data_IF_733849892969
#
_entry.id   IF_733849892969
#
_cell.length_a   1.000
_cell.length_b   1.000
_cell.length_c   1.000
_cell.angle_alpha   90.00
_cell.angle_beta   90.00
_cell.angle_gamma   90.00
#
_symmetry.space_group_name_H-M   'P 1'
#
loop_
_entity.id
_entity.type
_entity.pdbx_description
1 polymer ?
#
# COMPACT_ATOMS: atom_id res chain seq x y z
N UNK A 1 -5.02 -14.10 19.11
CA UNK A 1 -5.19 -12.69 18.98
C UNK A 1 -3.83 -12.36 19.33
N UNK A 2 -3.04 -12.38 20.38
CA UNK A 2 -1.59 -11.52 20.94
C UNK A 2 -0.56 -11.22 20.21
N UNK A 3 -0.62 -11.94 19.02
CA UNK A 3 0.36 -12.08 17.78
C UNK A 3 -0.12 -11.23 16.82
N UNK A 4 -1.34 -10.15 17.45
CA UNK A 4 -1.72 -9.16 15.75
C UNK A 4 -2.27 -8.00 16.78
N UNK A 5 -1.67 -7.01 17.44
CA UNK A 5 -1.64 -6.21 18.41
C UNK A 5 -2.03 -4.94 17.58
N UNK A 6 -3.51 -4.29 17.44
CA UNK A 6 -4.09 -3.39 16.54
C UNK A 6 -2.75 -2.23 16.55
N UNK A 7 -3.02 -1.62 15.30
CA UNK A 7 -2.08 -0.71 14.66
C UNK A 7 -0.53 -0.77 14.25
N UNK A 8 -0.15 -2.07 14.81
CA UNK A 8 0.97 -2.84 14.49
C UNK A 8 1.17 -3.14 13.17
N UNK A 9 2.45 -3.08 12.59
CA UNK A 9 2.82 -3.68 10.99
C UNK A 9 3.58 -5.26 11.39
N UNK A 10 3.02 -6.48 10.40
CA UNK A 10 3.68 -7.58 10.47
C UNK A 10 4.24 -7.94 8.67
N UNK A 11 5.44 -8.62 9.36
CA UNK A 11 5.51 -9.49 8.15
C UNK A 11 4.36 -10.77 8.34
N UNK A 12 3.76 -11.37 6.88
CA UNK A 12 3.31 -12.61 7.17
C UNK A 12 3.80 -13.66 6.16
N UNK A 13 4.64 -14.88 6.93
CA UNK A 13 5.15 -15.82 6.06
C UNK A 13 4.46 -17.02 6.26
N UNK A 14 4.63 -17.04 5.24
CA UNK A 14 3.85 -18.63 4.87
C UNK A 14 4.25 -19.73 4.56
N UNK A 15 4.73 -21.05 5.78
CA UNK A 15 5.44 -21.68 6.07
C UNK A 15 5.55 -23.27 5.13
N UNK A 16 4.54 -23.34 4.68
CA UNK A 16 3.93 -24.23 3.12
C UNK A 16 4.54 -24.02 1.98
N UNK A 17 4.81 -22.54 1.58
CA UNK A 17 5.03 -21.90 0.52
C UNK A 17 7.01 -21.47 0.70
N UNK A 18 7.30 -21.78 1.89
CA UNK A 18 8.45 -20.67 2.62
C UNK A 18 8.47 -19.15 1.70
N UNK A 19 7.56 -18.53 1.89
CA UNK A 19 7.09 -17.21 1.09
C UNK A 19 6.39 -16.13 2.48
N UNK A 20 6.76 -14.95 1.89
CA UNK A 20 6.59 -13.70 2.22
C UNK A 20 4.84 -13.51 1.57
N UNK A 21 3.91 -13.11 1.59
CA UNK A 21 2.68 -12.66 1.29
C UNK A 21 2.67 -11.07 1.56
N UNK A 22 2.60 -10.72 -0.09
CA UNK A 22 3.34 -9.14 -0.01
C UNK A 22 1.46 -8.82 -1.58
N UNK A 23 1.44 -7.52 -1.51
CA UNK A 23 0.79 -6.66 -1.82
C UNK A 23 1.00 -6.39 -3.20
N UNK A 24 1.03 -6.61 -4.64
CA UNK A 24 1.40 -6.51 -5.59
C UNK A 24 1.90 -4.80 -6.36
N UNK A 25 2.41 -3.93 -6.39
CA UNK A 25 2.73 -2.68 -6.96
C UNK A 25 2.15 -2.58 -7.91
N UNK A 26 1.32 -2.71 -8.83
CA UNK A 26 0.63 -2.52 -10.20
C UNK A 26 -0.59 -3.07 -10.74
N UNK A 27 -0.76 -3.92 -9.62
CA UNK A 27 -1.83 -4.98 -9.64
C UNK A 27 -2.98 -5.18 -8.48
N UNK A 28 -3.73 -5.28 -8.58
CA UNK A 28 -5.11 -5.47 -6.97
C UNK A 28 -4.56 -7.13 -6.85
N UNK A 29 -3.91 -7.73 -7.14
CA UNK A 29 -3.30 -8.95 -6.93
C UNK A 29 -2.19 -9.20 -5.61
N UNK A 30 -2.42 -10.42 -4.98
CA UNK A 30 -1.46 -11.03 -4.07
C UNK A 30 -0.76 -11.55 -4.50
N UNK A 31 0.99 -11.15 -4.32
CA UNK A 31 1.77 -12.66 -4.29
C UNK A 31 2.51 -13.51 -3.17
N UNK A 32 3.57 -14.01 -3.64
CA UNK A 32 4.81 -14.49 -2.30
C UNK A 32 6.01 -14.69 -2.90
N UNK A 33 6.75 -14.16 -2.12
CA UNK A 33 7.96 -14.12 -2.30
C UNK A 33 9.27 -14.43 -1.22
N UNK A 34 10.00 -15.50 -1.65
CA UNK A 34 10.68 -15.94 -0.55
C UNK A 34 11.82 -15.12 0.38
N UNK A 35 11.72 -14.23 -0.15
CA UNK A 35 13.00 -13.09 0.04
C UNK A 35 12.43 -11.77 0.55
N UNK A 36 12.89 -11.61 2.03
CA UNK A 36 12.37 -10.63 2.57
C UNK A 36 12.92 -9.10 2.05
N UNK A 37 13.97 -9.17 2.25
CA UNK A 37 14.79 -7.50 1.27
C UNK A 37 14.08 -7.32 0.13
N UNK A 38 13.37 -7.94 -0.91
CA UNK A 38 13.09 -7.63 -2.06
C UNK A 38 11.30 -7.13 -2.26
N UNK A 39 10.77 -7.31 -0.79
CA UNK A 39 9.57 -6.57 -0.46
C UNK A 39 9.12 -5.35 -0.13
N UNK A 40 10.28 -4.23 0.40
CA UNK A 40 9.99 -3.36 0.72
C UNK A 40 8.72 -3.09 1.51
N UNK A 41 7.84 -1.75 1.27
CA UNK A 41 6.45 -1.52 1.95
C UNK A 41 5.30 -2.26 1.70
N UNK A 42 5.92 -2.74 0.47
CA UNK A 42 4.54 -3.85 -0.24
C UNK A 42 4.33 -5.02 0.60
N UNK A 43 5.33 -5.93 1.53
CA UNK A 43 5.05 -6.97 2.28
C UNK A 43 4.62 -6.83 3.30
N UNK A 44 4.56 -4.90 3.82
CA UNK A 44 4.23 -5.05 5.51
C UNK A 44 2.46 -4.96 5.16
N UNK A 45 2.16 -5.74 6.19
CA UNK A 45 0.46 -5.32 6.50
C UNK A 45 0.27 -4.76 8.13
N UNK A 46 -0.55 -3.79 8.10
CA UNK A 46 -1.18 -2.68 9.17
C UNK A 46 -1.86 -3.95 9.53
N UNK A 47 -2.36 -4.25 11.21
CA UNK A 47 -3.21 -4.62 11.30
C UNK A 47 -4.44 -4.11 11.74
N UNK A 48 -5.61 -3.77 11.45
CA UNK A 48 -6.91 -3.11 11.96
C UNK A 48 -7.23 -4.22 12.42
N UNK A 49 -7.52 -4.42 13.91
CA UNK A 49 -8.57 -4.90 15.06
C UNK A 49 -9.72 -4.14 15.01
N UNK A 50 -11.06 -5.41 15.16
CA UNK A 50 -12.24 -5.31 14.96
C UNK A 50 -12.90 -6.18 15.88
N UNK A 51 -13.93 -5.66 16.44
CA UNK A 51 -14.90 -6.86 17.25
C UNK A 51 -16.65 -6.30 16.31
N UNK A 52 -16.86 -8.05 15.63
CA UNK A 52 -18.47 -7.86 14.82
C UNK A 52 -18.86 -8.91 15.96
N UNK A 53 -20.33 -8.60 16.31
CA UNK A 53 -21.56 -9.65 17.06
C UNK A 53 -20.98 -10.66 17.88
N UNK A 54 -19.66 -9.81 18.71
CA UNK A 54 -18.50 -10.75 19.32
C UNK A 54 -17.89 -11.41 19.50
N UNK A 55 -17.59 -11.32 18.26
CA UNK A 55 -16.03 -12.20 17.69
C UNK A 55 -15.14 -11.55 17.38
N UNK A 56 -14.11 -11.53 17.82
CA UNK A 56 -12.80 -10.88 17.16
C UNK A 56 -12.60 -10.94 15.77
N UNK A 57 -11.97 -10.44 15.33
CA UNK A 57 -11.67 -10.27 13.57
C UNK A 57 -10.27 -9.43 13.68
N UNK A 58 -9.50 -9.62 12.95
CA UNK A 58 -8.27 -9.02 12.12
C UNK A 58 -8.32 -8.72 10.61
N UNK A 59 -8.08 -7.54 10.16
CA UNK A 59 -8.00 -7.22 9.20
C UNK A 59 -6.60 -6.65 8.78
N UNK A 60 -6.30 -7.04 7.69
CA UNK A 60 -4.45 -6.68 7.50
C UNK A 60 -4.80 -5.32 5.75
N UNK A 61 -3.87 -4.31 6.10
CA UNK A 61 -4.27 -3.57 5.20
C UNK A 61 -2.62 -2.93 5.08
N UNK A 62 -2.55 -2.99 3.39
CA UNK A 62 -0.92 -2.65 2.87
C UNK A 62 -0.57 -1.94 3.69
N UNK A 63 0.42 -1.20 4.24
CA UNK A 63 1.28 -0.41 4.54
C UNK A 63 1.70 0.47 3.21
N UNK A 64 1.61 -0.18 1.89
CA UNK A 64 1.99 0.82 0.47
C UNK A 64 1.15 1.55 -0.27
N UNK A 65 -0.17 0.50 -0.11
CA UNK A 65 -1.75 1.38 -1.20
C UNK A 65 -2.72 1.47 0.35
N UNK A 66 -2.65 1.52 1.51
CA UNK A 66 -3.70 1.00 2.28
C UNK A 66 -4.74 0.15 1.90
N UNK A 67 -4.98 -0.54 1.05
CA UNK A 67 -6.22 -1.31 0.75
C UNK A 67 -5.53 -2.57 1.36
N UNK A 68 -7.17 -3.13 1.47
CA UNK A 68 -7.25 -4.47 2.32
C UNK A 68 -7.18 -5.76 1.90
N UNK A 69 -6.01 -6.53 2.38
CA UNK A 69 -6.73 -8.17 1.90
C UNK A 69 -8.08 -8.42 1.96
N UNK A 70 -8.04 -9.39 1.17
CA UNK A 70 -9.42 -9.84 1.06
C UNK A 70 -9.22 -10.98 0.33
N UNK A 71 -9.91 -11.88 0.55
CA UNK A 71 -10.18 -13.52 -0.05
C UNK A 71 -11.36 -13.14 -0.84
N UNK A 72 -11.29 -13.91 -1.97
CA UNK A 72 -12.26 -14.32 -3.22
C UNK A 72 -12.73 -15.69 -3.15
N UNK A 73 -13.70 -16.19 -4.45
CA UNK A 73 -13.71 -17.00 -4.77
C UNK A 73 -13.03 -17.84 -5.58
N UNK A 74 -12.35 -18.99 -5.42
CA UNK A 74 -10.94 -19.50 -6.35
C UNK A 74 -11.24 -19.13 -7.59
N UNK A 75 -10.89 -18.89 -8.61
CA UNK A 75 -11.35 -18.94 -9.93
C UNK A 75 -10.61 -20.72 -10.28
N UNK A 76 -11.94 -21.14 -11.56
CA UNK A 76 -11.84 -22.31 -11.37
C UNK A 76 -10.16 -22.67 -12.63
N UNK A 77 -9.51 -21.66 -12.60
CA UNK A 77 -8.12 -21.79 -13.04
C UNK A 77 -6.68 -22.15 -12.13
N UNK A 78 -6.93 -23.14 -12.27
CA UNK A 78 -5.88 -24.49 -11.04
C UNK A 78 -4.47 -23.58 -10.09
N UNK A 79 -4.47 -24.09 -9.52
CA UNK A 79 -3.55 -24.58 -8.36
C UNK A 79 -2.41 -23.87 -7.42
N UNK A 80 -3.00 -22.48 -6.97
CA UNK A 80 -2.41 -22.10 -5.89
C UNK A 80 -3.65 -21.48 -5.12
N UNK A 81 -3.35 -21.84 -3.51
CA UNK A 81 -4.34 -21.31 -2.52
C UNK A 81 -4.20 -19.81 -2.34
N UNK A 82 -3.07 -18.98 -3.10
CA UNK A 82 -3.42 -17.75 -2.71
C UNK A 82 -3.66 -17.29 -3.74
N UNK A 83 -4.36 -17.66 -4.77
CA UNK A 83 -5.01 -17.33 -5.98
C UNK A 83 -6.22 -16.56 -5.77
N UNK A 84 -6.80 -17.23 -4.41
CA UNK A 84 -7.72 -16.42 -4.02
C UNK A 84 -7.56 -15.63 -3.03
N UNK A 85 -6.28 -14.31 -3.11
CA UNK A 85 -6.60 -13.27 -2.75
C UNK A 85 -6.24 -11.99 -3.30
N UNK A 86 -6.68 -10.67 -2.92
CA UNK A 86 -6.64 -9.71 -3.59
C UNK A 86 -6.38 -8.53 -3.06
N UNK A 87 -6.33 -7.31 -3.36
CA UNK A 87 -6.36 -5.64 -2.30
C UNK A 87 -7.51 -5.11 -2.52
N UNK A 88 -8.53 -5.10 -1.91
CA UNK A 88 -9.97 -4.02 -1.80
C UNK A 88 -9.83 -3.01 -1.43
N UNK A 89 -10.84 -2.19 -1.36
CA UNK A 89 -11.25 -1.08 -0.56
C UNK A 89 -11.91 -1.90 0.67
N UNK A 90 -12.08 -0.83 1.61
CA UNK A 90 -13.29 -1.36 3.13
C UNK A 90 -13.88 -0.37 2.69
N UNK A 91 -15.22 -0.37 2.29
CA UNK A 91 -16.35 0.70 2.28
C UNK A 91 -17.39 0.04 3.01
N UNK A 92 -17.85 -1.06 3.18
CA UNK A 92 -19.02 -1.55 4.01
C UNK A 92 -19.11 -2.00 5.37
N UNK A 93 -18.85 -1.89 6.35
CA UNK A 93 -18.95 -3.30 7.15
C UNK A 93 -19.77 -4.52 6.64
N UNK A 94 -20.56 -4.70 6.25
CA UNK A 94 -20.88 -6.26 5.91
C UNK A 94 -20.19 -6.98 5.11
N UNK A 95 -18.74 -6.00 4.27
CA UNK A 95 -18.02 -6.34 4.06
C UNK A 95 -17.46 -7.92 4.64
N UNK A 96 -17.25 -9.28 4.46
CA UNK A 96 -17.16 -9.93 4.95
C UNK A 96 -15.65 -10.97 4.80
N UNK A 97 -15.57 -10.23 3.56
CA UNK A 97 -14.19 -11.03 3.01
C UNK A 97 -13.35 -10.29 3.05
N UNK A 98 -13.07 -9.32 3.88
CA UNK A 98 -11.80 -8.97 4.30
C UNK A 98 -11.47 -9.08 6.15
N UNK A 99 -12.57 -10.26 6.46
CA UNK A 99 -12.73 -10.11 8.19
C UNK A 99 -11.54 -11.66 8.29
N UNK A 100 -10.67 -11.67 8.84
CA UNK A 100 -9.99 -12.86 9.35
C UNK A 100 -9.99 -13.44 10.60
N UNK A 101 -10.11 -14.67 11.02
CA UNK A 101 -9.45 -15.05 12.46
C UNK A 101 -8.19 -15.39 12.67
N UNK A 102 -7.91 -15.68 13.59
CA UNK A 102 -6.46 -15.83 13.62
C UNK A 102 -6.51 -16.59 15.26
N UNK A 103 -5.31 -18.20 14.80
CA UNK A 103 -6.10 -19.13 15.75
C UNK A 103 -4.05 -19.93 15.93
N UNK A 104 -4.07 -19.56 17.11
CA UNK A 104 -2.46 -20.60 17.11
C UNK A 104 -2.95 -22.14 17.18
N UNK A 105 -1.94 -22.80 16.51
CA UNK A 105 -1.67 -23.91 16.57
C UNK A 105 -1.50 -24.52 17.57
N UNK A 106 -2.48 -25.27 18.27
CA UNK A 106 -2.10 -26.50 19.77
C UNK A 106 -1.17 -27.47 19.32
N UNK A 107 0.14 -27.52 18.46
CA UNK A 107 0.97 -28.69 18.06
C UNK A 107 2.37 -28.02 18.91
N UNK A 108 2.69 -26.34 18.95
CA UNK A 108 3.21 -26.01 20.07
C UNK A 108 4.30 -25.20 18.90
N UNK A 109 4.27 -25.58 17.99
CA UNK A 109 4.76 -24.90 16.68
C UNK A 109 5.18 -23.59 16.62
N UNK A 110 3.92 -22.88 17.11
CA UNK A 110 3.67 -21.77 17.14
C UNK A 110 3.27 -20.65 16.15
N UNK A 111 2.85 -21.21 15.31
CA UNK A 111 2.39 -21.38 13.87
C UNK A 111 0.81 -20.73 14.04
N UNK A 112 0.21 -20.04 13.51
CA UNK A 112 -1.38 -19.70 12.97
C UNK A 112 -1.93 -20.04 12.26
N UNK A 113 -2.80 -20.39 12.54
CA UNK A 113 -4.06 -20.28 11.46
C UNK A 113 -4.86 -18.89 11.11
N UNK A 114 -4.74 -19.26 9.65
CA UNK A 114 -5.84 -17.60 9.32
C UNK A 114 -6.82 -18.18 8.82
N UNK A 115 -7.76 -17.71 8.97
CA UNK A 115 -9.64 -18.18 8.51
C UNK A 115 -10.41 -16.93 8.40
N UNK A 116 -10.82 -16.98 6.65
CA UNK A 116 -11.84 -15.51 6.97
C UNK A 116 -13.24 -16.10 6.94
N UNK A 117 -13.90 -15.48 7.12
CA UNK A 117 -15.49 -15.02 7.84
C UNK A 117 -16.39 -15.73 6.53
N UNK A 118 -16.13 -15.48 5.27
CA UNK A 118 -16.85 -16.44 4.67
C UNK A 118 -16.72 -17.18 3.49
N UNK A 119 -15.49 -17.56 4.05
CA UNK A 119 -14.49 -18.71 3.02
C UNK A 119 -14.04 -19.66 4.00
N UNK A 120 -13.93 -19.60 5.63
CA UNK A 120 -13.05 -20.55 6.52
C UNK A 120 -11.75 -20.31 6.19
N UNK A 121 -10.96 -21.81 6.73
CA UNK A 121 -9.56 -21.75 7.01
C UNK A 121 -8.92 -21.61 5.63
N UNK A 122 -8.16 -20.45 5.38
CA UNK A 122 -6.96 -20.41 4.17
C UNK A 122 -6.11 -21.83 4.18
N UNK A 123 -6.63 -22.44 2.99
CA UNK A 123 -5.87 -24.13 3.15
C UNK A 123 -4.49 -23.99 2.12
N UNK A 124 -3.97 -24.51 2.37
CA UNK A 124 -2.63 -24.92 1.10
C UNK A 124 -3.04 -25.66 -0.12
N UNK A 125 -3.52 -26.91 0.60
CA UNK A 125 -4.80 -27.78 -0.76
C UNK A 125 -6.14 -27.70 -0.05
N UNK A 126 -6.83 -28.97 -0.56
CA UNK A 126 -8.26 -28.55 -0.69
C UNK A 126 -8.62 -28.76 0.83
N UNK A 127 -7.95 -29.11 1.70
CA UNK A 127 -8.71 -29.37 3.39
C UNK A 127 -7.22 -29.25 4.64
N UNK A 128 -6.57 -28.72 3.79
CA UNK A 128 -5.49 -28.43 4.97
C UNK A 128 -4.65 -26.90 5.37
N UNK A 129 -5.17 -26.44 6.25
CA UNK A 129 -5.13 -25.12 6.54
C UNK A 129 -3.44 -25.13 6.50
N UNK A 130 -3.23 -23.90 5.76
CA UNK A 130 -1.89 -22.80 5.93
C UNK A 130 -1.34 -22.50 6.67
N UNK A 131 -0.19 -23.20 7.50
CA UNK A 131 0.76 -22.37 8.57
C UNK A 131 1.70 -21.12 8.37
N UNK A 132 0.87 -20.13 9.39
CA UNK A 132 1.52 -18.57 9.23
C UNK A 132 2.64 -18.44 10.12
N UNK A 133 3.56 -17.58 10.47
CA UNK A 133 4.03 -17.19 11.14
C UNK A 133 4.12 -15.99 10.81
N UNK A 134 4.22 -14.87 11.94
CA UNK A 134 3.99 -13.53 12.32
C UNK A 134 5.16 -13.05 12.41
N UNK A 135 5.63 -12.05 11.57
CA UNK A 135 7.00 -11.73 12.08
C UNK A 135 6.52 -10.21 12.34
N UNK A 136 6.92 -9.32 13.65
CA UNK A 136 6.63 -8.08 14.23
C UNK A 136 7.42 -7.21 13.28
N UNK A 137 6.88 -5.95 12.95
CA UNK A 137 7.75 -4.94 12.26
C UNK A 137 7.73 -3.84 13.03
N UNK A 138 8.68 -3.61 13.49
CA UNK A 138 9.24 -2.50 14.36
C UNK A 138 8.72 -1.22 14.14
N UNK A 139 7.65 -0.14 14.85
CA UNK A 139 7.25 1.36 14.16
C UNK A 139 8.36 2.17 14.40
N UNK A 140 8.38 2.98 13.16
CA UNK A 140 9.35 3.98 13.11
C UNK A 140 8.44 5.44 13.73
N UNK A 141 9.39 5.72 15.16
CA UNK A 141 9.03 7.36 15.85
C UNK A 141 8.69 8.70 14.88
N UNK A 142 9.37 8.79 13.16
CA UNK A 142 8.96 9.70 12.81
C UNK A 142 8.82 9.18 11.35
N UNK A 143 8.30 9.75 10.56
CA UNK A 143 7.78 9.74 9.10
C UNK A 143 9.58 9.82 8.50
N UNK A 144 9.27 8.41 7.62
CA UNK A 144 10.78 8.34 6.58
C UNK A 144 10.69 9.61 5.60
N UNK A 145 11.51 9.89 5.31
CA UNK A 145 11.94 11.02 4.33
C UNK A 145 11.35 10.38 2.80
N UNK A 146 10.53 10.95 2.28
CA UNK A 146 10.10 10.86 1.34
C UNK A 146 11.47 10.68 0.01
N UNK A 147 10.98 9.52 -1.24
CA UNK A 147 12.06 9.77 -2.12
C UNK A 147 12.22 11.01 -2.91
N UNK A 148 13.46 11.52 -2.90
CA UNK A 148 13.34 12.39 -3.83
C UNK A 148 13.38 12.59 -5.27
N UNK A 149 12.36 13.17 -5.60
CA UNK A 149 12.50 12.62 -7.86
C UNK A 149 13.67 13.16 -7.91
N UNK A 150 14.49 11.87 -8.90
CA UNK A 150 15.28 12.46 -9.98
C UNK A 150 15.28 13.38 -10.32
N UNK A 151 16.44 14.73 -10.58
CA UNK A 151 16.98 15.68 -11.27
C UNK A 151 16.09 15.87 -12.57
N UNK A 152 15.31 16.59 -13.28
CA UNK A 152 15.46 16.48 -14.21
C UNK A 152 16.37 16.60 -15.51
N UNK A 153 16.88 15.28 -16.00
CA UNK A 153 18.43 14.94 -17.06
C UNK A 153 17.88 16.58 -17.87
N UNK A 154 18.56 17.23 -17.93
CA UNK A 154 18.71 18.89 -18.37
C UNK A 154 19.09 18.41 -19.95
N UNK A 155 18.18 18.94 -20.52
CA UNK A 155 18.26 18.25 -22.27
C UNK A 155 19.28 18.65 -22.70
N UNK A 156 20.29 17.82 -23.59
CA UNK A 156 21.57 18.71 -23.77
C UNK A 156 21.52 19.92 -24.61
N UNK A 157 22.13 20.85 -24.28
CA UNK A 157 21.97 22.02 -24.91
C UNK A 157 22.53 22.08 -26.32
N UNK A 158 21.66 21.84 -27.75
CA UNK A 158 22.46 22.03 -28.92
C UNK A 158 23.39 23.47 -28.97
N UNK A 159 24.22 23.06 -28.37
CA UNK A 159 25.48 24.64 -28.85
C UNK A 159 25.66 24.01 -30.09
N UNK A 160 25.05 24.62 -31.26
CA UNK A 160 25.27 25.11 -32.50
C UNK A 160 26.88 24.72 -33.19
N UNK A 161 27.62 23.68 -33.41
CA UNK A 161 28.86 23.93 -34.05
C UNK A 161 29.05 23.05 -35.44
N UNK A 162 29.93 23.30 -36.62
CA UNK A 162 29.55 22.76 -37.69
C UNK A 162 29.43 21.49 -37.89
N UNK A 163 28.81 20.78 -38.39
CA UNK A 163 28.53 19.02 -38.57
C UNK A 163 29.65 18.27 -39.72
N UNK A 164 30.68 17.71 -39.16
CA UNK A 164 31.00 16.66 -39.27
C UNK A 164 30.41 15.47 -39.28
N UNK A 165 29.93 14.86 -40.18
CA UNK A 165 29.32 13.50 -40.81
C UNK A 165 30.61 12.51 -40.26
N UNK A 166 30.14 12.19 -38.56
CA UNK A 166 30.00 10.60 -38.19
C UNK A 166 29.03 10.05 -38.75
N UNK A 167 28.94 9.02 -39.37
CA UNK A 167 27.86 7.88 -39.41
C UNK A 167 27.75 7.29 -37.93
N UNK A 168 27.51 7.81 -36.93
CA UNK A 168 26.45 7.00 -35.73
C UNK A 168 25.73 5.89 -36.38
N UNK A 169 25.62 4.59 -35.89
CA UNK A 169 24.92 3.46 -35.58
C UNK A 169 23.75 4.06 -34.79
N UNK A 170 22.58 3.60 -35.44
CA UNK A 170 21.48 4.42 -34.66
C UNK A 170 21.11 4.25 -33.57
N UNK A 171 21.91 5.24 -32.91
CA UNK A 171 20.53 5.38 -31.43
C UNK A 171 19.11 5.88 -32.08
N UNK A 172 18.11 4.88 -32.02
CA UNK A 172 17.06 5.27 -32.47
C UNK A 172 16.31 6.22 -30.79
N UNK A 173 15.42 7.57 -31.70
CA UNK A 173 15.16 8.03 -30.76
C UNK A 173 14.20 6.99 -29.59
N UNK A 174 14.94 6.90 -27.90
CA UNK A 174 13.79 6.28 -27.67
C UNK A 174 12.26 6.92 -27.57
N UNK A 175 11.02 6.40 -28.12
CA UNK A 175 9.42 6.51 -28.24
C UNK A 175 9.94 7.42 -26.83
N UNK A 176 8.89 8.76 -26.39
CA UNK A 176 8.36 9.61 -25.73
C UNK A 176 7.82 8.11 -24.72
N UNK A 177 8.77 7.93 -23.07
CA UNK A 177 7.69 7.06 -22.11
C UNK A 177 6.41 7.53 -22.25
N UNK A 178 5.50 6.97 -22.11
CA UNK A 178 4.05 6.84 -21.74
C UNK A 178 4.07 7.82 -20.41
N UNK A 179 4.36 9.19 -20.11
CA UNK A 179 3.69 9.86 -19.22
C UNK A 179 2.83 8.98 -18.46
N UNK A 180 2.88 8.32 -17.14
CA UNK A 180 1.93 8.12 -16.44
C UNK A 180 0.74 8.47 -15.92
N UNK A 181 -0.37 9.29 -16.15
CA UNK A 181 -1.50 10.23 -16.10
C UNK A 181 -2.10 9.36 -14.87
N UNK A 182 -2.48 9.74 -13.73
CA UNK A 182 -3.79 9.58 -12.77
C UNK A 182 -4.69 10.72 -12.67
N UNK A 183 -6.16 10.51 -12.17
CA UNK A 183 -6.67 11.11 -11.25
C UNK A 183 -6.49 11.13 -9.99
N UNK A 184 -6.23 11.86 -9.44
CA UNK A 184 -5.94 11.84 -7.87
C UNK A 184 -7.30 12.72 -7.39
N UNK A 185 -8.05 11.84 -6.43
CA UNK A 185 -9.76 12.58 -5.91
C UNK A 185 -8.75 12.43 -4.57
N UNK A 186 -8.93 13.97 -3.73
CA UNK A 186 -8.34 14.39 -2.76
C UNK A 186 -9.59 15.19 -1.93
N UNK A 187 -9.26 14.98 -0.67
CA UNK A 187 -9.72 15.90 0.41
C UNK A 187 -8.72 16.58 1.77
N UNK A 188 -9.09 17.63 2.05
CA UNK A 188 -8.27 18.20 3.50
C UNK A 188 -9.46 17.71 4.54
N UNK A 189 -8.40 16.99 5.60
CA UNK A 189 -9.64 16.87 6.81
C UNK A 189 -8.64 17.63 7.69
N UNK A 190 -9.79 18.37 8.63
CA UNK A 190 -9.29 18.84 10.10
C UNK A 190 -8.16 17.82 10.87
N UNK A 191 -7.66 18.68 12.08
CA UNK A 191 -7.60 18.25 12.90
C UNK A 191 -7.33 17.13 13.50
N UNK A 192 -8.17 16.73 13.79
CA UNK A 192 -9.06 15.56 13.96
C UNK A 192 -9.09 14.16 13.22
N UNK A 193 -8.54 14.68 11.40
CA UNK A 193 -8.87 13.68 10.54
C UNK A 193 -10.01 13.80 10.57
N UNK A 194 -11.44 14.41 10.63
CA UNK A 194 -12.85 13.94 9.76
C UNK A 194 -12.63 15.06 8.56
N UNK A 195 -13.52 14.79 7.80
CA UNK A 195 -13.51 15.39 6.60
C UNK A 195 -14.98 15.33 6.24
N UNK A 196 -15.67 16.19 5.37
CA UNK A 196 -16.54 16.33 4.90
C UNK A 196 -16.38 15.44 3.19
N UNK A 197 -17.41 13.88 2.70
CA UNK A 197 -17.55 13.44 2.01
C UNK A 197 -18.12 14.43 0.61
N UNK A 198 -18.62 15.30 0.98
CA UNK A 198 -19.24 16.42 -0.19
C UNK A 198 -17.81 17.18 -1.16
N UNK A 199 -17.03 17.40 0.12
CA UNK A 199 -15.92 18.43 -0.28
C UNK A 199 -14.80 17.82 -0.88
N UNK A 200 -14.74 16.72 -1.83
CA UNK A 200 -13.52 15.97 -2.43
C UNK A 200 -13.18 16.84 -3.64
N UNK A 201 -12.02 16.42 -4.10
CA UNK A 201 -11.51 17.59 -5.59
C UNK A 201 -10.98 16.83 -5.99
N UNK A 202 -10.78 17.21 -7.43
CA UNK A 202 -10.06 16.29 -8.52
C UNK A 202 -9.00 17.23 -8.65
N UNK A 203 -7.90 16.46 -9.11
CA UNK A 203 -6.31 17.20 -9.91
C UNK A 203 -5.65 15.99 -10.82
N UNK A 204 -5.16 16.16 -11.91
CA UNK A 204 -4.41 15.16 -12.93
C UNK A 204 -3.00 15.39 -11.93
N UNK A 205 -2.79 14.00 -12.37
CA UNK A 205 -1.17 14.03 -11.55
C UNK A 205 -0.45 13.31 -12.73
N UNK A 206 0.73 13.93 -12.89
CA UNK A 206 1.96 13.16 -13.39
C UNK A 206 2.90 12.59 -12.88
N UNK A 207 3.41 11.39 -13.32
CA UNK A 207 4.17 10.40 -12.72
C UNK A 207 3.72 9.97 -11.50
N UNK A 208 5.05 9.24 -10.67
CA UNK A 208 4.88 8.72 -9.11
C UNK A 208 5.48 8.85 -7.85
N UNK A 209 5.75 10.19 -7.91
CA UNK A 209 6.73 11.06 -6.87
C UNK A 209 5.58 11.54 -5.79
N UNK A 210 5.60 11.27 -4.91
CA UNK A 210 4.62 11.69 -3.36
C UNK A 210 5.26 12.61 -3.46
N UNK A 211 6.64 13.30 -3.49
CA UNK A 211 6.82 14.51 -3.10
C UNK A 211 6.48 15.44 -4.18
N UNK A 212 6.22 15.04 -5.19
CA UNK A 212 5.91 16.02 -6.53
C UNK A 212 4.10 15.80 -6.48
N UNK A 213 3.49 14.84 -6.09
CA UNK A 213 1.83 14.86 -5.70
C UNK A 213 1.65 16.11 -4.47
N UNK A 214 2.61 15.72 -3.38
CA UNK A 214 2.34 16.51 -2.29
C UNK A 214 2.63 17.75 -2.81
N UNK A 215 3.67 18.42 -3.29
CA UNK A 215 3.70 19.80 -4.36
C UNK A 215 2.38 20.32 -4.68
N UNK A 216 1.47 19.66 -5.86
CA UNK A 216 0.65 19.72 -6.37
C UNK A 216 -0.57 19.73 -5.84
N UNK A 217 -0.90 19.08 -4.62
CA UNK A 217 -2.32 19.31 -4.02
C UNK A 217 -1.62 20.59 -3.00
N UNK A 218 -0.35 20.49 -2.79
CA UNK A 218 -0.30 21.64 -1.80
C UNK A 218 -0.38 23.26 -2.86
N UNK A 219 -0.37 23.09 -4.05
CA UNK A 219 -0.75 23.80 -5.09
C UNK A 219 -2.04 24.49 -5.26
N UNK A 220 -2.50 22.95 -5.33
CA UNK A 220 -4.36 23.18 -5.22
C UNK A 220 -5.15 23.50 -4.58
N UNK A 221 -4.09 23.54 -3.30
CA UNK A 221 -5.15 24.08 -1.41
C UNK A 221 -4.50 25.60 -1.53
N UNK A 222 -3.82 25.94 -2.40
CA UNK A 222 -3.72 27.25 -1.75
C UNK A 222 -2.51 27.36 -0.86
N UNK A 223 -1.37 26.47 -0.21
CA UNK A 223 -0.09 26.11 0.44
C UNK A 223 0.96 25.77 -0.75
N UNK A 224 1.04 26.22 -1.43
CA UNK A 224 2.75 25.90 -2.24
C UNK A 224 3.09 26.40 -1.48
N UNK A 225 3.78 27.39 -0.58
CA UNK A 225 4.74 27.46 0.26
C UNK A 225 5.15 26.50 1.58
N UNK A 226 4.10 25.72 1.85
CA UNK A 226 3.83 24.70 2.64
C UNK A 226 3.66 23.31 2.70
N UNK A 227 4.51 22.86 1.40
CA UNK A 227 4.82 21.84 0.72
C UNK A 227 5.14 20.57 2.13
N UNK A 228 5.61 20.38 2.70
CA UNK A 228 5.87 19.66 4.23
C UNK A 228 5.14 19.62 5.01
N UNK A 229 4.13 20.75 5.52
CA UNK A 229 3.30 20.91 6.47
C UNK A 229 2.12 20.21 6.05
N UNK A 230 1.79 19.20 4.76
CA UNK A 230 1.11 18.50 4.75
C UNK A 230 1.57 17.31 4.50
N UNK A 231 0.57 16.04 4.92
CA UNK A 231 0.58 14.76 5.24
C UNK A 231 -0.56 13.91 4.06
N UNK A 232 0.32 13.38 3.15
CA UNK A 232 -0.87 12.48 2.44
C UNK A 232 -1.16 11.23 3.15
N UNK A 233 -2.29 10.86 2.22
CA UNK A 233 -2.74 9.41 3.38
C UNK A 233 -3.58 8.73 2.14
N UNK A 234 -3.40 7.43 2.21
CA UNK A 234 -4.20 6.77 0.83
C UNK A 234 -5.46 6.49 1.85
N UNK A 235 -6.77 6.47 1.22
CA UNK A 235 -8.06 6.52 1.60
C UNK A 235 -8.58 5.67 0.86
N UNK A 236 -8.41 3.75 1.36
CA UNK A 236 -8.78 2.80 0.77
C UNK A 236 -10.17 2.39 1.77
N UNK A 237 -10.99 3.08 1.56
CA UNK A 237 -12.59 3.16 1.46
C UNK A 237 -13.11 3.98 2.84
N UNK A 238 -14.14 3.45 2.96
CA UNK A 238 -15.16 4.59 4.17
C UNK A 238 -15.11 3.56 5.75
N UNK A 239 -14.88 2.05 5.24
CA UNK A 239 -14.31 1.82 7.21
C UNK A 239 -12.95 1.35 7.08
N UNK A 240 -12.78 1.99 6.18
CA UNK A 240 -10.57 1.98 6.48
C UNK A 240 -9.76 2.79 6.87
N UNK A 241 -8.89 2.66 7.29
CA UNK A 241 -7.80 3.23 8.27
C UNK A 241 -7.05 3.88 6.94
N UNK A 242 -6.90 5.02 8.07
CA UNK A 242 -5.83 5.75 6.60
C UNK A 242 -4.45 5.22 6.66
N UNK A 243 -3.52 5.35 5.24
CA UNK A 243 -2.27 4.88 5.61
C UNK A 243 -1.65 6.02 5.09
N UNK A 244 -0.54 6.10 5.45
CA UNK A 244 0.59 7.53 4.95
C UNK A 244 1.21 7.21 3.81
N UNK A 245 1.19 7.85 2.75
CA UNK A 245 1.67 7.73 1.38
C UNK A 245 3.62 8.06 2.04
N UNK A 246 4.60 6.82 1.62
CA UNK A 246 5.39 7.04 2.23
C UNK A 246 6.74 6.73 1.22
N UNK A 247 5.84 6.25 0.26
CA UNK A 247 6.81 5.32 -0.65
C UNK A 247 5.96 6.47 -2.33
N UNK A 248 6.79 5.71 -3.56
CA UNK A 248 6.32 6.64 -4.73
C UNK A 248 4.83 5.50 -4.86
N UNK A 249 3.73 6.38 -5.83
CA UNK A 249 3.03 5.62 -6.35
C UNK A 249 2.81 4.95 -7.75
N UNK A 250 1.97 3.48 -7.20
CA UNK A 250 2.06 2.69 -8.42
C UNK A 250 2.36 2.75 -9.87
N UNK A 251 2.81 2.08 -10.95
CA UNK A 251 3.23 2.55 -11.93
C UNK A 251 1.55 1.98 -13.04
N UNK A 252 0.29 3.02 -12.61
CA UNK A 252 -0.93 2.77 -13.30
C UNK A 252 -1.55 3.97 -13.51
N UNK A 253 -2.86 3.53 -14.11
CA UNK A 253 -3.64 5.28 -14.38
C UNK A 253 -4.44 4.71 -13.40
N UNK A 254 -4.49 4.05 -12.39
CA UNK A 254 -6.19 4.26 -11.18
C UNK A 254 -6.27 5.48 -10.60
N UNK A 255 -7.74 5.58 -10.22
CA UNK A 255 -7.79 6.69 -9.80
C UNK A 255 -7.19 6.26 -8.01
N UNK A 256 -7.40 7.61 -7.25
CA UNK A 256 -6.80 7.37 -5.68
C UNK A 256 -7.46 8.39 -5.33
N UNK A 257 -8.02 7.34 -4.22
CA UNK A 257 -8.44 8.65 -2.80
C UNK A 257 -7.57 8.72 -2.02
N UNK A 258 -7.48 10.36 -1.73
CA UNK A 258 -6.16 10.59 -0.54
C UNK A 258 -6.95 11.76 0.01
N UNK A 259 -6.52 11.11 1.56
CA UNK A 259 -6.93 12.58 2.62
C UNK A 259 -5.58 13.06 3.11
N UNK A 260 -5.80 14.28 3.10
CA UNK A 260 -4.83 15.29 2.94
C UNK A 260 -4.79 15.86 4.94
N UNK A 261 -3.76 15.74 5.30
CA UNK A 261 -3.91 16.00 6.91
C UNK A 261 -2.86 16.77 7.02
N UNK A 262 -2.99 17.90 8.12
CA UNK A 262 -1.82 18.68 8.37
C UNK A 262 -0.61 17.82 9.60
N UNK A 263 0.42 18.42 9.09
CA UNK A 263 1.95 17.56 9.36
C UNK A 263 2.10 18.19 11.25
N UNK A 264 1.33 17.35 12.16
CA UNK A 264 1.86 17.78 13.46
C UNK A 264 0.18 17.74 14.02
N UNK A 265 -0.52 17.66 13.07
CA UNK A 265 -1.86 17.93 13.46
C UNK A 265 -2.41 16.39 14.89
N UNK A 266 -3.47 16.10 15.28
CA UNK A 266 -3.97 15.21 15.93
C UNK A 266 -3.83 13.89 15.10
N UNK A 267 -4.72 14.31 14.37
CA UNK A 267 -4.71 13.05 13.25
C UNK A 267 -3.05 12.25 12.90
N UNK A 268 -2.89 13.04 12.47
CA UNK A 268 -1.46 12.69 11.48
C UNK A 268 -0.38 12.01 12.50
N UNK A 269 -0.22 12.54 14.48
CA UNK A 269 0.56 11.99 15.61
C UNK A 269 0.17 10.57 15.08
N UNK A 270 -1.56 10.25 15.17
CA UNK A 270 -2.16 8.58 15.02
C UNK A 270 -1.39 8.06 14.25
N UNK A 271 -1.15 8.55 13.10
CA UNK A 271 -0.11 7.69 11.80
C UNK A 271 0.73 6.86 12.40
N UNK A 272 0.84 5.70 12.26
CA UNK A 272 2.04 4.48 12.45
C UNK A 272 2.90 4.44 10.86
N UNK A 273 3.95 3.75 11.47
CA UNK A 273 4.85 4.02 10.19
C UNK A 273 5.81 2.33 10.30
N UNK A 274 5.67 1.97 9.50
CA UNK A 274 6.17 0.50 9.35
C UNK A 274 8.20 0.42 9.14
N UNK A 275 8.63 0.46 9.97
CA UNK A 275 10.38 0.43 9.64
C UNK A 275 11.06 -0.95 8.82
N UNK A 276 11.17 -0.01 7.29
CA UNK A 276 11.35 -1.90 6.94
C UNK A 276 12.36 -1.43 6.04
N UNK A 277 14.03 -0.36 7.03
CA UNK A 277 15.18 0.02 6.39
C UNK A 277 16.24 -1.36 6.63
N UNK A 278 16.56 -2.03 5.53
CA UNK A 278 17.69 -3.01 5.40
C UNK A 278 18.24 -3.12 6.89
N UNK A 279 18.11 -4.39 7.58
CA UNK A 279 18.92 -4.78 8.40
C UNK A 279 20.64 -4.63 7.88
#
# INVERSE_FOLDING_TARGET
MESFPDRTHVWLWIRDYEAYLYAQVDRQGIACCPNRGSLHLHGAWAVHRLVRDGTDYVLFHSAASGRYLAQIEDSEDENYAYNSAVQCTYDSPEQDNVLFQARTAEDGSGDIFISNRRFGDWCYDNDTPMRWVVEAITQRLLPPELPVPPEPIAAPAMTGGPIRRLRRRGIQPQAPQPVLRRTIHFVWADDQGNFNPLHWRFLEFEGQSVFNLRRDIAGALGEANNVLGLTLCAYAGSNGRLTPLVIDLPSDENIMDIVVLTTGSTAAQELVYANIDPL
#
